data_IF_665870650728
#
_entry.id   IF_665870650728
#
_cell.length_a   1.000
_cell.length_b   1.000
_cell.length_c   1.000
_cell.angle_alpha   90.00
_cell.angle_beta   90.00
_cell.angle_gamma   90.00
#
_symmetry.space_group_name_H-M   'P 1'
#
loop_
_entity.id
_entity.type
_entity.pdbx_description
1 polymer ?
#
# COMPACT_ATOMS: atom_id res chain seq x y z
N UNK A 1 -3.01 -46.77 -15.55
CA UNK A 1 -2.66 -45.58 -16.20
C UNK A 1 -3.60 -44.54 -16.22
N UNK A 2 -4.59 -45.36 -17.24
CA UNK A 2 -5.67 -44.16 -17.21
C UNK A 2 -6.20 -43.70 -15.45
N UNK A 3 -6.90 -44.64 -15.06
CA UNK A 3 -7.39 -44.67 -14.01
C UNK A 3 -6.39 -43.54 -13.14
N UNK A 4 -5.20 -43.34 -12.47
CA UNK A 4 -4.08 -42.75 -11.80
C UNK A 4 -4.55 -41.28 -12.34
N UNK A 5 -4.22 -41.34 -13.97
CA UNK A 5 -4.78 -39.73 -14.05
C UNK A 5 -5.69 -39.09 -14.01
N UNK A 6 -6.88 -39.95 -13.84
CA UNK A 6 -8.56 -39.48 -13.51
C UNK A 6 -8.48 -39.22 -12.13
N UNK A 7 -7.56 -40.16 -11.02
CA UNK A 7 -7.73 -40.04 -9.43
C UNK A 7 -6.76 -38.85 -9.51
N UNK A 8 -5.66 -38.62 -10.33
CA UNK A 8 -4.71 -37.18 -9.60
C UNK A 8 -5.40 -36.11 -10.17
N UNK A 9 -6.43 -36.14 -11.55
CA UNK A 9 -7.02 -35.35 -12.06
C UNK A 9 -8.32 -34.41 -10.79
N UNK A 10 -8.91 -35.31 -10.01
CA UNK A 10 -10.08 -35.48 -9.47
C UNK A 10 -9.63 -34.63 -7.89
N UNK A 11 -8.36 -35.45 -7.61
CA UNK A 11 -7.45 -34.86 -6.10
C UNK A 11 -7.38 -33.54 -6.70
N UNK A 12 -6.52 -33.25 -7.87
CA UNK A 12 -6.10 -31.78 -7.52
C UNK A 12 -7.26 -30.90 -7.90
N UNK A 13 -7.88 -31.64 -8.60
CA UNK A 13 -9.27 -30.35 -8.46
C UNK A 13 -10.22 -30.06 -7.20
N UNK A 14 -10.36 -30.76 -6.10
CA UNK A 14 -10.79 -30.99 -4.54
C UNK A 14 -9.73 -30.09 -4.14
N UNK A 15 -8.22 -29.77 -4.41
CA UNK A 15 -7.31 -29.23 -3.68
C UNK A 15 -7.81 -27.80 -4.66
N UNK A 16 -8.00 -27.48 -5.50
CA UNK A 16 -8.08 -25.82 -6.28
C UNK A 16 -9.19 -25.68 -5.57
N UNK A 17 -10.29 -26.63 -5.32
CA UNK A 17 -11.73 -25.76 -4.74
C UNK A 17 -11.53 -25.34 -3.23
N UNK A 18 -11.21 -26.33 -2.68
CA UNK A 18 -10.40 -25.99 -0.59
C UNK A 18 -9.28 -24.95 -1.12
N UNK A 19 -8.72 -24.65 -1.95
CA UNK A 19 -7.87 -23.62 -2.04
C UNK A 19 -8.71 -21.84 -2.10
N UNK A 20 -9.55 -22.39 -3.12
CA UNK A 20 -10.38 -20.86 -3.21
C UNK A 20 -11.20 -20.67 -2.23
N UNK A 21 -12.37 -21.36 -1.41
CA UNK A 21 -12.63 -21.69 -0.55
C UNK A 21 -12.11 -21.36 0.35
N UNK A 22 -10.98 -21.78 0.96
CA UNK A 22 -10.24 -20.93 2.26
C UNK A 22 -9.71 -19.64 2.27
N UNK A 23 -9.87 -19.47 0.91
CA UNK A 23 -9.31 -17.70 0.58
C UNK A 23 -10.37 -16.33 0.85
N UNK A 24 -11.03 -17.31 0.62
CA UNK A 24 -12.66 -16.52 0.72
C UNK A 24 -13.06 -16.35 2.49
N UNK A 25 -12.81 -17.11 3.17
CA UNK A 25 -13.14 -17.11 4.78
C UNK A 25 -12.12 -17.00 5.82
N UNK A 26 -11.56 -16.10 6.58
CA UNK A 26 -10.25 -15.63 6.77
C UNK A 26 -10.34 -15.71 8.34
N UNK A 27 -11.65 -16.93 8.84
CA UNK A 27 -11.73 -17.33 10.13
C UNK A 27 -11.17 -18.88 10.07
N UNK A 28 -11.50 -19.53 8.70
CA UNK A 28 -11.73 -20.58 9.12
C UNK A 28 -9.70 -21.32 8.39
N UNK A 29 -9.59 -19.95 8.10
CA UNK A 29 -7.73 -19.91 7.52
C UNK A 29 -6.90 -20.05 8.50
N UNK A 30 -6.91 -19.68 9.47
CA UNK A 30 -5.64 -19.79 10.43
C UNK A 30 -5.31 -21.14 11.10
N UNK A 31 -6.31 -22.16 11.36
CA UNK A 31 -6.15 -23.02 12.18
C UNK A 31 -6.19 -24.53 10.66
N UNK A 32 -6.58 -24.30 10.15
CA UNK A 32 -6.18 -25.58 9.03
C UNK A 32 -5.48 -25.23 7.56
N UNK A 33 -5.19 -24.12 7.80
CA UNK A 33 -3.92 -23.55 6.81
C UNK A 33 -2.97 -24.32 6.72
N UNK A 34 -2.18 -24.71 7.73
CA UNK A 34 -0.81 -25.48 8.21
C UNK A 34 -1.43 -27.19 7.39
N UNK A 35 -2.26 -27.23 7.45
CA UNK A 35 -2.80 -28.85 7.50
C UNK A 35 -2.80 -28.90 5.97
N UNK A 36 -3.72 -27.70 5.07
CA UNK A 36 -3.84 -27.77 3.92
C UNK A 36 -2.29 -27.90 2.98
N UNK A 37 -1.55 -26.62 3.85
CA UNK A 37 -0.26 -26.60 3.11
C UNK A 37 0.44 -27.99 3.07
N UNK A 38 0.33 -28.75 4.03
CA UNK A 38 1.40 -30.01 4.04
C UNK A 38 1.00 -30.87 3.72
N UNK A 39 -0.79 -30.89 3.38
CA UNK A 39 -1.32 -32.21 2.43
C UNK A 39 -1.13 -31.40 0.75
N UNK A 40 -1.24 -30.45 0.56
CA UNK A 40 -0.65 -29.81 -0.79
C UNK A 40 1.04 -29.52 -0.82
N UNK A 41 2.28 -29.94 -0.37
CA UNK A 41 2.95 -30.20 -0.79
C UNK A 41 3.37 -32.12 -0.81
N UNK A 42 2.71 -32.36 0.34
CA UNK A 42 2.01 -33.83 0.10
C UNK A 42 2.09 -34.38 -1.41
N UNK A 43 0.92 -33.61 -1.98
CA UNK A 43 0.32 -34.08 -2.90
C UNK A 43 1.50 -33.56 -4.73
N UNK A 44 1.72 -33.14 -4.16
CA UNK A 44 2.99 -32.54 -5.19
C UNK A 44 4.37 -33.52 -5.52
N UNK A 45 4.44 -33.64 -3.96
CA UNK A 45 5.51 -34.69 -4.05
C UNK A 45 5.41 -36.29 -4.70
N UNK A 46 4.05 -36.62 -4.43
CA UNK A 46 3.40 -37.43 -4.91
C UNK A 46 3.42 -38.13 -6.57
N UNK A 47 2.25 -36.33 -7.43
CA UNK A 47 2.87 -36.48 -8.82
C UNK A 47 4.53 -36.61 -8.75
N UNK A 48 5.10 -35.79 -8.42
CA UNK A 48 6.73 -35.44 -8.61
C UNK A 48 7.14 -36.89 -8.93
N UNK A 49 6.71 -37.84 -7.82
CA UNK A 49 7.42 -39.00 -8.10
C UNK A 49 7.08 -39.70 -8.83
N UNK A 50 5.39 -40.16 -8.97
CA UNK A 50 5.10 -40.35 -10.28
C UNK A 50 5.39 -39.62 -11.45
N UNK A 51 5.75 -38.75 -12.23
CA UNK A 51 6.25 -38.17 -12.88
C UNK A 51 7.91 -38.36 -13.23
N UNK A 52 8.29 -38.65 -12.84
CA UNK A 52 9.66 -38.80 -12.16
C UNK A 52 9.89 -40.48 -12.82
N UNK A 53 9.21 -41.36 -11.87
CA UNK A 53 8.99 -42.93 -12.43
C UNK A 53 8.66 -42.71 -14.28
N UNK A 54 7.36 -42.39 -14.71
CA UNK A 54 6.85 -42.20 -16.25
C UNK A 54 7.69 -41.81 -16.39
N UNK A 55 8.93 -40.65 -16.38
CA UNK A 55 9.62 -40.36 -17.15
C UNK A 55 11.16 -41.32 -17.23
N UNK A 56 11.64 -41.97 -16.34
CA UNK A 56 12.33 -42.61 -16.07
C UNK A 56 11.77 -44.26 -16.74
N UNK A 57 10.75 -44.41 -17.08
CA UNK A 57 10.69 -45.76 -17.43
C UNK A 57 10.21 -45.45 -19.64
N UNK A 58 9.81 -44.24 -19.46
CA UNK A 58 10.05 -44.06 -20.94
C UNK A 58 11.25 -43.78 -21.32
N UNK A 59 12.43 -42.76 -20.46
CA UNK A 59 13.76 -43.22 -21.01
C UNK A 59 14.18 -44.70 -21.39
N UNK A 60 13.80 -45.73 -20.06
CA UNK A 60 14.18 -46.60 -20.58
C UNK A 60 13.87 -47.46 -21.93
N UNK A 61 12.27 -47.20 -22.48
CA UNK A 61 11.98 -47.62 -23.52
C UNK A 61 12.46 -47.06 -24.66
N UNK A 62 12.56 -45.32 -24.69
CA UNK A 62 13.90 -45.12 -25.92
C UNK A 62 15.39 -45.60 -26.06
N UNK A 63 15.86 -46.19 -24.80
CA UNK A 63 17.35 -47.04 -24.93
C UNK A 63 16.96 -48.18 -25.32
N UNK A 64 16.14 -49.15 -25.24
CA UNK A 64 15.76 -50.43 -25.34
C UNK A 64 15.00 -50.40 -27.46
N UNK A 65 15.16 -49.43 -27.64
CA UNK A 65 14.76 -49.60 -29.37
C UNK A 65 13.44 -49.73 -29.43
N UNK A 66 13.09 -49.70 -29.13
CA UNK A 66 11.45 -50.05 -29.31
C UNK A 66 10.69 -49.24 -30.60
N UNK A 67 10.65 -50.18 -31.46
CA UNK A 67 9.93 -49.81 -32.62
C UNK A 67 8.46 -48.29 -31.89
N UNK A 68 8.50 -47.05 -32.81
CA UNK A 68 7.72 -46.49 -32.48
C UNK A 68 8.05 -45.69 -31.59
N UNK A 69 8.88 -45.66 -30.71
CA UNK A 69 8.96 -44.54 -29.32
C UNK A 69 9.92 -43.65 -29.89
N UNK A 70 10.73 -43.24 -30.89
CA UNK A 70 10.65 -42.07 -31.72
C UNK A 70 9.69 -40.96 -31.68
N UNK A 71 8.63 -41.57 -32.62
CA UNK A 71 8.07 -40.77 -33.13
C UNK A 71 6.80 -40.64 -31.91
N UNK A 72 6.54 -41.14 -31.08
CA UNK A 72 6.17 -40.76 -29.79
C UNK A 72 6.75 -39.68 -28.95
N UNK A 73 7.91 -39.67 -28.87
CA UNK A 73 8.60 -38.69 -28.23
C UNK A 73 8.53 -37.18 -29.25
N UNK A 74 8.78 -37.86 -30.05
CA UNK A 74 8.77 -35.84 -31.46
C UNK A 74 7.10 -35.69 -31.21
N UNK A 75 6.42 -36.23 -31.17
CA UNK A 75 4.79 -36.06 -30.64
C UNK A 75 4.47 -35.56 -29.37
N UNK A 76 4.93 -36.44 -28.58
CA UNK A 76 5.14 -35.66 -27.06
C UNK A 76 5.69 -34.07 -26.27
N UNK A 77 6.50 -34.04 -27.26
CA UNK A 77 7.54 -33.06 -27.46
C UNK A 77 6.84 -31.77 -28.22
N UNK A 78 6.07 -31.80 -29.70
CA UNK A 78 5.48 -31.07 -29.86
C UNK A 78 4.10 -30.49 -29.11
N UNK A 79 2.97 -31.35 -28.56
CA UNK A 79 2.42 -31.17 -27.29
C UNK A 79 2.52 -30.22 -26.15
N UNK A 80 3.91 -31.17 -25.39
CA UNK A 80 4.45 -30.41 -24.47
C UNK A 80 4.61 -28.93 -24.48
N UNK A 81 5.32 -28.77 -25.85
CA UNK A 81 5.49 -27.05 -25.86
C UNK A 81 4.38 -26.55 -26.30
N UNK A 82 3.46 -27.10 -27.54
CA UNK A 82 2.01 -26.33 -27.36
C UNK A 82 1.68 -26.00 -26.23
N UNK A 83 1.25 -27.00 -24.71
CA UNK A 83 0.66 -26.84 -23.87
C UNK A 83 1.42 -25.59 -23.05
N UNK A 84 2.70 -26.04 -23.07
CA UNK A 84 3.61 -24.71 -21.58
C UNK A 84 3.89 -23.67 -22.02
N UNK A 85 4.14 -23.19 -23.81
CA UNK A 85 4.50 -21.95 -24.08
C UNK A 85 3.57 -21.02 -24.01
N UNK A 86 1.86 -21.63 -23.91
CA UNK A 86 0.76 -19.98 -23.75
C UNK A 86 0.83 -19.93 -22.15
N UNK A 87 1.43 -20.96 -21.15
CA UNK A 87 1.02 -20.52 -19.78
C UNK A 87 2.14 -20.08 -19.14
N UNK A 88 3.64 -20.18 -19.88
CA UNK A 88 4.57 -19.36 -19.37
C UNK A 88 4.86 -17.92 -19.81
N UNK A 89 4.15 -17.78 -20.92
CA UNK A 89 3.38 -16.67 -21.67
C UNK A 89 2.68 -15.15 -20.57
N UNK A 90 1.87 -15.86 -20.27
CA UNK A 90 0.55 -15.69 -19.56
C UNK A 90 1.15 -15.90 -18.12
N UNK A 91 1.97 -15.87 -17.41
CA UNK A 91 2.76 -16.33 -16.16
C UNK A 91 3.66 -15.40 -16.11
N UNK A 92 4.63 -14.80 -17.27
CA UNK A 92 5.74 -13.88 -17.61
C UNK A 92 4.85 -12.50 -17.33
N UNK A 93 3.72 -12.62 -17.78
CA UNK A 93 2.88 -11.21 -18.98
C UNK A 93 2.47 -10.93 -17.61
N UNK A 94 1.62 -12.00 -16.40
CA UNK A 94 0.92 -11.59 -15.09
C UNK A 94 1.72 -11.30 -14.18
N UNK A 95 3.68 -11.70 -14.13
CA UNK A 95 4.27 -11.17 -13.31
C UNK A 95 4.42 -9.76 -13.71
N UNK A 96 5.10 -9.38 -14.68
CA UNK A 96 5.15 -7.77 -15.56
C UNK A 96 4.32 -6.47 -14.94
N UNK A 97 2.94 -7.07 -15.20
CA UNK A 97 1.26 -6.91 -14.85
C UNK A 97 1.26 -6.48 -13.46
N UNK A 98 1.78 -7.57 -12.46
CA UNK A 98 1.98 -7.53 -10.67
C UNK A 98 2.74 -6.90 -10.61
N UNK A 99 3.75 -6.24 -10.84
CA UNK A 99 5.01 -5.86 -10.33
C UNK A 99 4.70 -4.03 -10.79
N UNK A 100 4.14 -3.67 -12.15
CA UNK A 100 3.47 -2.93 -12.72
C UNK A 100 2.58 -2.01 -11.94
N UNK A 101 1.67 -2.97 -11.68
CA UNK A 101 -0.06 -2.56 -11.42
C UNK A 101 0.21 -2.25 -9.64
N UNK A 102 1.45 -2.85 -9.29
CA UNK A 102 1.32 -2.07 -7.51
C UNK A 102 2.49 -0.96 -7.99
N UNK A 103 3.32 -0.77 -8.79
CA UNK A 103 3.50 0.43 -8.58
C UNK A 103 2.90 1.39 -9.59
N UNK A 104 2.03 1.66 -10.45
CA UNK A 104 0.99 2.70 -10.71
C UNK A 104 -0.21 3.24 -9.61
N UNK A 105 -0.07 2.02 -9.38
CA UNK A 105 -1.26 2.52 -8.36
C UNK A 105 -0.95 3.07 -6.74
N UNK A 106 0.30 2.75 -6.28
CA UNK A 106 0.75 3.61 -5.01
C UNK A 106 0.99 5.31 -5.89
N UNK A 107 2.31 5.07 -6.66
CA UNK A 107 2.84 6.33 -7.07
C UNK A 107 1.81 7.48 -7.13
N UNK A 108 0.69 7.21 -7.99
CA UNK A 108 -0.64 7.96 -8.44
C UNK A 108 -1.12 8.36 -7.13
N UNK A 109 -1.15 7.94 -5.76
CA UNK A 109 -2.05 7.67 -4.33
C UNK A 109 -0.97 8.83 -3.70
N UNK A 110 0.25 8.75 -3.48
CA UNK A 110 1.01 9.03 -2.64
C UNK A 110 1.31 10.77 -3.07
N UNK A 111 1.51 10.77 -4.75
CA UNK A 111 1.98 11.79 -4.97
C UNK A 111 0.94 13.55 -4.60
N UNK A 112 -0.55 12.63 -5.37
CA UNK A 112 -1.82 13.70 -5.16
C UNK A 112 -1.75 13.91 -3.74
N UNK A 113 -1.85 12.64 -2.45
CA UNK A 113 -1.66 12.74 -0.94
C UNK A 113 -0.90 14.09 -0.48
N UNK A 114 0.64 14.02 -0.85
CA UNK A 114 1.45 14.93 -0.66
C UNK A 114 1.15 16.25 -1.13
N UNK A 115 1.25 16.37 -2.68
CA UNK A 115 0.37 17.81 -3.12
C UNK A 115 -0.67 18.13 -2.26
N UNK A 116 -1.70 17.54 -2.06
CA UNK A 116 -3.09 17.83 -1.50
C UNK A 116 -2.33 18.45 0.03
N UNK A 117 -1.41 17.58 0.76
CA UNK A 117 -1.16 17.83 1.76
C UNK A 117 -0.89 19.00 1.93
N UNK A 118 0.52 19.70 1.09
CA UNK A 118 1.20 20.58 1.17
C UNK A 118 0.40 21.93 0.51
N UNK A 119 -0.81 21.88 -0.54
CA UNK A 119 -1.78 23.19 -0.27
C UNK A 119 -2.33 22.95 0.68
N UNK A 120 -3.09 21.93 1.41
CA UNK A 120 -3.83 22.19 2.91
C UNK A 120 -3.00 22.84 3.56
N UNK A 121 -1.76 22.66 4.21
CA UNK A 121 -0.72 23.29 4.53
C UNK A 121 -0.35 24.27 4.38
N UNK A 122 -0.22 25.03 2.92
CA UNK A 122 -0.78 26.38 2.36
C UNK A 122 -1.47 27.46 2.92
N UNK A 123 -2.98 26.72 2.30
CA UNK A 123 -4.33 27.12 2.37
C UNK A 123 -4.51 27.29 4.20
N UNK A 124 -4.23 26.47 5.26
CA UNK A 124 -4.25 26.78 6.63
C UNK A 124 -3.18 27.48 6.89
N UNK A 125 -1.80 28.09 6.75
CA UNK A 125 -1.14 28.91 7.14
C UNK A 125 -1.58 30.47 6.91
N UNK A 126 -2.28 30.03 5.21
CA UNK A 126 -2.51 31.66 4.75
C UNK A 126 -3.79 31.89 5.59
N UNK A 127 -4.73 31.54 5.34
CA UNK A 127 -5.89 31.55 6.65
C UNK A 127 -5.78 32.12 8.37
N UNK A 128 -4.60 31.22 8.93
CA UNK A 128 -4.03 31.70 10.35
C UNK A 128 -3.43 33.16 10.08
N UNK A 129 -2.58 33.37 9.21
CA UNK A 129 -1.91 34.95 8.61
C UNK A 129 -2.96 36.22 8.67
N UNK A 130 -4.11 35.68 7.68
CA UNK A 130 -5.19 36.42 7.88
C UNK A 130 -6.00 36.59 8.80
N UNK A 131 -6.54 35.83 9.73
CA UNK A 131 -7.17 35.90 10.97
C UNK A 131 -6.36 36.55 11.71
N UNK A 132 -5.15 36.39 12.05
CA UNK A 132 -4.04 37.25 12.82
C UNK A 132 -3.96 39.05 12.49
N UNK A 133 -3.74 39.04 11.18
CA UNK A 133 -4.03 40.42 10.41
C UNK A 133 -5.08 41.00 10.65
N UNK A 134 -6.41 40.57 10.50
CA UNK A 134 -7.51 41.18 10.68
C UNK A 134 -7.87 41.49 12.33
N UNK A 135 -7.31 40.24 13.29
CA UNK A 135 -7.35 40.50 14.57
C UNK A 135 -6.51 41.88 15.19
N UNK A 136 -5.38 41.99 14.62
CA UNK A 136 -4.15 42.96 15.04
C UNK A 136 -4.83 44.42 14.76
N UNK A 137 -5.40 44.77 13.33
CA UNK A 137 -5.89 45.38 12.91
C UNK A 137 -7.58 46.17 13.76
N UNK A 138 -8.23 45.07 14.45
CA UNK A 138 -9.37 45.26 15.24
C UNK A 138 -8.64 45.82 16.87
N UNK A 139 -7.83 45.20 16.99
CA UNK A 139 -7.32 45.49 18.15
C UNK A 139 -6.32 47.16 17.89
N UNK A 140 -6.15 47.94 16.87
CA UNK A 140 -5.22 48.84 16.44
C UNK A 140 -6.33 49.65 16.46
N UNK A 141 -7.68 49.66 15.95
CA UNK A 141 -8.97 50.41 16.28
C UNK A 141 -9.72 50.76 17.60
N UNK A 142 -9.53 49.88 18.12
CA UNK A 142 -9.42 49.96 19.69
C UNK A 142 -8.41 50.35 20.55
N UNK A 143 -7.30 50.88 20.10
CA UNK A 143 -6.49 51.48 20.96
C UNK A 143 -5.64 52.96 20.02
N UNK A 144 -6.83 53.23 19.18
CA UNK A 144 -7.55 54.76 18.54
C UNK A 144 -8.23 55.19 19.70
N UNK A 145 -8.61 54.65 20.47
CA UNK A 145 -9.37 55.54 21.22
C UNK A 145 -8.86 55.88 22.34
N UNK A 146 -8.36 57.26 22.61
CA UNK A 146 -7.57 57.52 23.68
C UNK A 146 -8.15 57.12 25.17
N UNK A 147 -9.74 56.58 25.40
CA UNK A 147 -10.56 55.90 26.85
C UNK A 147 -9.74 54.78 26.60
N UNK A 148 -9.29 53.87 26.20
CA UNK A 148 -8.82 52.28 26.41
C UNK A 148 -7.33 52.29 26.64
N UNK A 149 -6.93 51.89 27.91
CA UNK A 149 -5.68 51.57 28.29
C UNK A 149 -5.13 50.12 27.74
N UNK A 150 -4.20 50.47 27.01
CA UNK A 150 -3.13 50.13 25.90
C UNK A 150 -3.07 48.82 26.78
N UNK A 151 -2.63 48.22 27.80
CA UNK A 151 -1.80 47.32 28.47
C UNK A 151 -3.15 46.21 29.02
N UNK A 152 -4.66 46.91 29.45
CA UNK A 152 -5.60 46.05 29.28
C UNK A 152 -6.65 45.30 28.29
N UNK A 153 -6.39 46.54 26.99
CA UNK A 153 -6.75 45.68 25.52
C UNK A 153 -5.96 44.92 25.17
N UNK A 154 -4.36 44.67 25.31
CA UNK A 154 -3.79 43.82 24.48
C UNK A 154 -3.48 42.52 25.88
N UNK A 155 -3.92 42.49 27.06
CA UNK A 155 -4.28 41.42 27.63
C UNK A 155 -5.78 41.10 27.31
N UNK A 156 -7.08 41.16 27.18
CA UNK A 156 -8.18 41.03 26.42
C UNK A 156 -8.24 40.31 25.04
N UNK A 157 -7.10 40.78 23.88
CA UNK A 157 -6.82 40.01 23.28
C UNK A 157 -6.28 38.85 23.37
N UNK A 158 -5.29 38.70 24.02
CA UNK A 158 -4.48 37.53 24.40
C UNK A 158 -5.62 36.71 25.16
N UNK A 159 -6.45 36.79 26.20
CA UNK A 159 -7.34 36.23 26.73
C UNK A 159 -8.64 35.45 25.69
N UNK A 160 -9.09 36.32 25.12
CA UNK A 160 -10.13 36.24 23.78
C UNK A 160 -9.85 36.05 22.61
N UNK A 161 -8.52 35.41 22.07
CA UNK A 161 -7.94 34.77 21.13
C UNK A 161 -6.38 34.28 20.84
N UNK A 162 -6.16 32.51 20.53
CA UNK A 162 -4.90 32.02 21.00
C UNK A 162 -4.21 32.07 19.94
N UNK A 163 -3.78 34.07 20.46
CA UNK A 163 -2.84 34.86 20.04
C UNK A 163 -1.38 34.33 21.45
N UNK A 164 -0.39 34.37 20.88
CA UNK A 164 0.24 33.57 22.11
C UNK A 164 0.97 35.05 23.01
N UNK A 165 1.62 36.30 21.73
CA UNK A 165 1.97 37.62 22.24
C UNK A 165 1.25 38.59 21.44
N UNK A 166 1.22 39.67 22.16
CA UNK A 166 0.96 40.98 21.30
C UNK A 166 2.18 42.35 21.50
N UNK A 167 2.70 43.18 20.75
CA UNK A 167 3.27 43.99 21.24
C UNK A 167 3.00 45.46 20.37
N UNK A 168 2.67 46.57 21.10
CA UNK A 168 2.31 48.16 20.39
C UNK A 168 3.76 48.60 20.44
N UNK A 169 3.83 48.98 19.38
CA UNK A 169 5.27 50.32 19.08
C UNK A 169 4.50 51.27 18.88
N UNK A 170 5.57 52.69 19.40
CA UNK A 170 5.27 53.45 19.02
C UNK A 170 5.21 54.11 17.27
N UNK A 171 5.21 55.50 16.71
CA UNK A 171 5.81 55.62 15.63
C UNK A 171 7.37 56.12 15.39
N UNK A 172 8.22 56.21 16.89
CA UNK A 172 9.53 55.85 16.19
C UNK A 172 10.08 54.64 16.88
N UNK A 173 9.38 53.48 16.91
CA UNK A 173 9.41 51.78 16.68
C UNK A 173 9.65 51.69 18.12
N UNK A 174 9.44 52.77 19.06
CA UNK A 174 9.68 52.50 21.05
C UNK A 174 8.07 51.40 21.06
N UNK A 175 8.97 50.30 22.12
CA UNK A 175 7.80 49.37 22.57
C UNK A 175 6.97 50.25 23.56
N UNK A 176 5.65 50.41 23.58
CA UNK A 176 5.00 50.93 24.51
C UNK A 176 3.89 50.31 25.76
N UNK A 177 3.55 48.76 25.14
CA UNK A 177 2.78 47.86 25.78
C UNK A 177 3.33 46.48 25.45
N UNK A 178 3.27 45.48 26.01
CA UNK A 178 3.57 44.40 25.21
C UNK A 178 2.84 43.35 26.83
N UNK A 179 2.33 42.22 25.91
CA UNK A 179 1.72 41.10 27.06
C UNK A 179 1.87 39.45 26.23
N UNK A 180 2.15 39.11 27.03
CA UNK A 180 2.18 37.21 26.36
C UNK A 180 1.80 36.63 27.26
N UNK A 181 1.07 35.14 26.79
CA UNK A 181 0.80 34.17 27.81
C UNK A 181 1.78 33.34 28.10
N UNK A 182 2.88 33.52 27.15
CA UNK A 182 4.34 32.38 27.54
C UNK A 182 5.59 33.06 28.31
N UNK A 183 6.12 32.70 28.85
CA UNK A 183 7.21 32.73 29.80
C UNK A 183 8.75 32.92 28.99
N UNK A 184 8.31 32.80 27.42
CA UNK A 184 9.14 32.76 26.42
C UNK A 184 8.65 34.43 25.47
N UNK A 185 8.84 35.41 26.08
CA UNK A 185 8.73 36.64 25.54
C UNK A 185 10.13 36.55 24.54
N UNK A 186 9.66 36.82 23.17
CA UNK A 186 10.58 36.71 21.79
C UNK A 186 11.20 38.45 22.01
N UNK A 187 10.64 39.21 22.82
CA UNK A 187 10.66 41.09 23.02
C UNK A 187 10.87 41.29 24.67
N UNK A 188 11.06 42.14 24.88
CA UNK A 188 11.47 42.52 26.69
C UNK A 188 10.23 43.20 27.09
#
# INVERSE_FOLDING_TARGET
MKYVLIVGAGVGAVMLFLLATAGANTEFFERKYRLLLGINIAFVIFLMAILGFLLWRFRRRLKSGVFGSRLALRLMLVFSMMATLPGVLVYAVSVQFLEKSIESWFDVKVDRALEGGLNLGHTMLDNLLEELQRKAQSTALVLSDPANPPLLVLNELLLQSQVEEATLFNQDGKVIAFSSESNLALFP
#
